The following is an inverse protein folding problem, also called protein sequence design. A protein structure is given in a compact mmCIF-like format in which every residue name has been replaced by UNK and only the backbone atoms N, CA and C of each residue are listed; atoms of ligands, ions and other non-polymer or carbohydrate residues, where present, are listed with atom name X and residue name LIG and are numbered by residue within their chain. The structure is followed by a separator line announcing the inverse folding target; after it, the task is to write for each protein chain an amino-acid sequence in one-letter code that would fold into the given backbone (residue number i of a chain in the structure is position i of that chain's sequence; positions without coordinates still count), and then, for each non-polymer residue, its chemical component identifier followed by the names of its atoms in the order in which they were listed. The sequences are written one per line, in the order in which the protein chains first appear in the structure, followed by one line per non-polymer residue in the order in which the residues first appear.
data_IF_007541484204
#
_entry.id   IF_007541484204
#
_cell.length_a   1.000
_cell.length_b   1.000
_cell.length_c   1.000
_cell.angle_alpha   90.00
_cell.angle_beta   90.00
_cell.angle_gamma   90.00
#
_symmetry.space_group_name_H-M   'P 1'
#
loop_
_entity.id
_entity.type
_entity.pdbx_description
1 polymer ?
#
# COMPACT_ATOMS: atom_id res chain seq x y z
N UNK A 1 21.92 16.68 8.46
CA UNK A 1 21.33 17.16 9.62
C UNK A 1 21.20 15.57 10.11
N UNK A 2 20.97 15.13 11.50
CA UNK A 2 21.02 13.52 11.84
C UNK A 2 19.96 14.07 12.80
N UNK A 3 18.79 13.67 12.00
CA UNK A 3 16.95 13.82 12.46
C UNK A 3 16.77 12.68 13.09
N UNK A 4 16.01 12.61 14.06
CA UNK A 4 15.25 11.42 14.45
C UNK A 4 14.45 10.43 13.99
N UNK A 5 14.86 9.34 14.08
CA UNK A 5 13.93 8.35 13.11
C UNK A 5 12.40 8.54 13.03
N UNK A 6 12.22 9.39 14.06
CA UNK A 6 10.55 9.39 13.66
C UNK A 6 10.02 10.88 13.03
N UNK A 7 11.23 11.32 12.32
CA UNK A 7 11.12 12.82 11.71
C UNK A 7 11.37 12.39 10.36
N UNK A 8 12.34 11.57 10.12
CA UNK A 8 12.81 11.60 8.17
C UNK A 8 11.83 11.45 7.26
N UNK A 9 10.47 11.18 7.80
CA UNK A 9 9.25 11.04 6.82
C UNK A 9 9.00 12.69 6.97
N UNK A 10 8.78 13.03 7.78
CA UNK A 10 8.50 14.92 7.98
C UNK A 10 9.58 16.04 6.99
N UNK A 11 10.75 15.25 7.67
CA UNK A 11 12.13 16.33 6.81
C UNK A 11 11.59 15.79 5.28
N UNK A 12 12.49 14.70 4.83
CA UNK A 12 12.06 14.56 3.01
C UNK A 12 11.10 14.25 2.64
N UNK A 13 9.68 14.09 3.10
CA UNK A 13 8.58 13.86 2.17
C UNK A 13 7.34 14.75 2.27
N UNK A 14 7.61 14.99 3.99
CA UNK A 14 6.25 16.31 4.32
C UNK A 14 6.73 17.47 4.15
N UNK A 15 7.46 18.31 5.09
CA UNK A 15 7.68 19.85 5.05
C UNK A 15 8.16 20.09 3.08
N UNK A 16 8.79 19.85 2.42
CA UNK A 16 9.16 20.21 0.64
C UNK A 16 7.69 20.73 0.08
N UNK A 17 6.57 19.68 0.54
CA UNK A 17 5.12 20.00 0.14
C UNK A 17 4.47 21.55 0.79
N UNK A 18 4.81 21.52 2.18
CA UNK A 18 4.15 22.26 2.88
C UNK A 18 4.85 23.52 2.83
N UNK A 19 6.28 23.61 2.28
CA UNK A 19 7.09 24.60 1.84
C UNK A 19 6.89 25.20 0.39
N UNK A 20 5.66 24.27 -0.55
CA UNK A 20 5.48 24.54 -1.77
C UNK A 20 6.34 24.18 -2.38
N UNK A 21 7.37 22.83 -2.80
CA UNK A 21 7.59 22.22 -3.58
C UNK A 21 6.25 21.15 -4.51
N UNK A 22 6.13 21.08 -5.80
CA UNK A 22 4.77 20.73 -5.96
C UNK A 22 5.27 19.04 -7.14
N UNK A 23 6.44 18.79 -7.30
CA UNK A 23 6.93 17.32 -7.92
C UNK A 23 8.09 16.90 -6.96
N UNK A 24 7.70 15.82 -6.92
CA UNK A 24 9.19 14.86 -6.74
C UNK A 24 9.75 14.07 -7.33
N UNK A 25 11.18 13.38 -7.62
CA UNK A 25 11.52 12.78 -8.41
C UNK A 25 12.45 11.97 -7.36
N UNK A 26 12.22 10.88 -7.40
CA UNK A 26 12.69 9.84 -6.44
C UNK A 26 13.73 8.67 -7.47
N UNK A 27 14.86 8.40 -7.05
CA UNK A 27 15.63 7.64 -7.28
C UNK A 27 15.99 6.79 -6.61
N UNK A 28 15.49 5.27 -6.78
CA UNK A 28 15.60 4.15 -5.46
C UNK A 28 15.97 3.01 -5.57
N UNK A 29 16.51 1.82 -5.04
CA UNK A 29 16.97 0.92 -5.06
C UNK A 29 16.00 -0.20 -5.58
N UNK A 30 15.39 0.04 -4.05
CA UNK A 30 13.81 -0.89 -4.00
C UNK A 30 12.82 0.39 -3.46
N UNK A 31 11.72 -0.03 -3.92
CA UNK A 31 10.24 0.70 -3.40
C UNK A 31 9.11 -0.20 -2.91
N UNK A 32 8.21 0.11 -2.38
CA UNK A 32 6.79 -0.34 -2.47
C UNK A 32 5.48 0.49 -2.28
N UNK A 33 4.57 -0.24 -3.51
CA UNK A 33 3.39 0.72 -3.58
C UNK A 33 2.58 1.06 -2.52
N UNK A 34 2.82 0.31 -1.03
CA UNK A 34 2.25 0.92 -0.05
C UNK A 34 3.05 2.20 0.50
N UNK A 35 4.40 2.43 0.22
CA UNK A 35 5.37 3.62 0.33
C UNK A 35 4.62 4.69 -0.36
N UNK A 36 4.57 4.61 -1.62
CA UNK A 36 3.16 5.61 -2.76
C UNK A 36 2.28 6.10 -2.21
N UNK A 37 1.60 4.88 -1.43
CA UNK A 37 0.21 5.29 -1.03
C UNK A 37 0.00 6.04 0.23
N UNK A 38 1.51 5.68 1.38
CA UNK A 38 1.05 6.15 2.42
C UNK A 38 1.43 7.63 2.10
N UNK A 39 2.84 7.89 1.52
CA UNK A 39 2.53 9.32 1.47
C UNK A 39 1.74 10.17 0.76
N UNK A 40 1.29 9.97 -0.48
CA UNK A 40 0.24 10.55 -1.15
C UNK A 40 -1.04 10.90 0.00
N UNK A 41 -1.57 10.17 0.56
CA UNK A 41 -2.98 9.92 1.46
C UNK A 41 -2.31 10.98 2.42
N UNK A 42 -0.97 11.18 3.31
CA UNK A 42 -1.18 11.61 4.44
C UNK A 42 -0.87 13.38 3.64
N UNK A 43 -0.01 13.39 2.41
CA UNK A 43 -0.13 14.63 1.79
C UNK A 43 -1.57 15.45 1.16
N UNK A 44 -2.31 13.90 1.15
CA UNK A 44 -4.18 14.57 -0.13
C UNK A 44 -4.70 15.28 1.44
N UNK A 45 -4.94 13.89 2.45
CA UNK A 45 -5.48 14.16 3.27
C UNK A 45 -4.97 14.51 5.05
N UNK A 46 -4.01 14.40 5.30
CA UNK A 46 -3.80 15.71 6.13
C UNK A 46 -3.19 17.04 5.85
N UNK A 47 -2.05 17.01 5.02
CA UNK A 47 -1.24 18.33 4.80
C UNK A 47 -2.57 19.22 3.23
N UNK A 48 -3.77 18.52 3.17
CA UNK A 48 -4.65 19.30 2.16
C UNK A 48 -3.70 19.94 1.05
N UNK A 49 -2.92 18.91 0.73
CA UNK A 49 -2.04 19.74 -0.75
C UNK A 49 -2.25 18.23 -2.11
N UNK A 50 -1.70 18.47 -3.19
CA UNK A 50 -1.56 17.62 -4.28
C UNK A 50 0.37 18.05 -4.55
N UNK A 51 0.84 16.79 -5.07
CA UNK A 51 2.05 16.91 -6.05
C UNK A 51 2.29 15.90 -6.94
N UNK A 52 2.73 15.87 -7.72
CA UNK A 52 2.91 14.94 -9.26
C UNK A 52 4.27 14.30 -8.13
N UNK A 53 4.79 12.60 -8.86
CA UNK A 53 5.48 12.03 -7.90
C UNK A 53 6.44 11.08 -9.40
N UNK A 54 7.19 10.99 -9.44
CA UNK A 54 7.59 10.43 -10.67
C UNK A 54 9.19 9.37 -9.46
N UNK A 55 8.79 8.14 -10.04
CA UNK A 55 9.75 7.27 -9.52
C UNK A 55 10.22 5.89 -10.36
N UNK A 56 11.83 5.86 -10.01
CA UNK A 56 12.78 5.14 -11.07
C UNK A 56 13.15 3.77 -9.50
N UNK A 57 13.22 2.78 -9.89
CA UNK A 57 13.42 1.45 -9.56
C UNK A 57 14.67 1.19 -10.42
N UNK A 58 15.86 1.41 -9.50
CA UNK A 58 16.77 1.03 -9.64
C UNK A 58 17.58 -0.75 -9.58
N UNK A 59 17.25 -1.50 -8.85
CA UNK A 59 17.86 -3.02 -8.55
C UNK A 59 16.55 -3.71 -9.48
N UNK A 60 15.51 -3.73 -9.92
CA UNK A 60 14.70 -4.34 -10.98
C UNK A 60 15.61 -5.07 -11.97
N UNK A 61 16.48 -4.71 -12.77
CA UNK A 61 17.49 -5.54 -13.82
C UNK A 61 18.54 -6.38 -12.75
N UNK A 62 18.76 -6.44 -11.78
CA UNK A 62 19.47 -7.55 -10.99
C UNK A 62 18.46 -8.55 -9.95
N UNK A 63 17.55 -8.03 -9.33
CA UNK A 63 16.68 -9.07 -8.49
C UNK A 63 15.52 -9.56 -8.34
N UNK A 64 14.70 -8.34 -9.52
CA UNK A 64 13.45 -8.48 -10.02
C UNK A 64 13.04 -7.89 -9.09
N UNK A 65 11.28 -7.59 -9.89
CA UNK A 65 10.03 -6.90 -8.80
C UNK A 65 9.28 -7.96 -8.50
N UNK A 66 8.62 -8.10 -7.20
CA UNK A 66 7.47 -9.14 -6.51
C UNK A 66 5.92 -8.47 -8.19
N UNK A 67 5.79 -9.89 -8.29
CA UNK A 67 4.71 -9.40 -9.11
C UNK A 67 3.47 -8.81 -9.02
N UNK A 68 3.18 -8.64 -7.81
CA UNK A 68 2.34 -8.34 -6.88
C UNK A 68 1.95 -6.85 -6.62
N UNK A 69 3.72 -6.06 -6.48
CA UNK A 69 4.23 -5.24 -6.30
C UNK A 69 4.23 -3.87 -7.56
N UNK A 70 4.19 -4.76 -8.69
CA UNK A 70 4.16 -4.56 -9.86
C UNK A 70 3.06 -3.95 -10.48
N UNK A 71 2.09 -4.80 -10.12
CA UNK A 71 0.57 -4.90 -10.36
C UNK A 71 -0.27 -4.01 -9.28
N UNK A 72 0.40 -3.04 -8.18
CA UNK A 72 0.19 -2.32 -7.51
C UNK A 72 0.28 -0.64 -8.19
N UNK A 73 1.57 -1.12 -8.29
CA UNK A 73 2.48 0.32 -9.16
C UNK A 73 1.27 1.17 -10.47
N UNK A 74 1.12 -0.26 -11.28
CA UNK A 74 0.38 -0.03 -12.29
C UNK A 74 -0.84 0.66 -11.71
N UNK A 75 -1.90 0.44 -10.88
CA UNK A 75 -3.21 0.21 -10.26
C UNK A 75 -3.20 1.77 -9.79
N UNK A 76 -1.57 2.34 -9.09
CA UNK A 76 -1.52 3.59 -8.38
C UNK A 76 -1.26 4.86 -9.60
N UNK A 77 -0.64 4.20 -10.58
CA UNK A 77 -0.04 5.01 -11.65
C UNK A 77 -1.75 5.47 -12.32
N UNK A 78 -2.66 4.31 -12.86
CA UNK A 78 -4.02 4.26 -13.49
C UNK A 78 -4.99 5.45 -12.86
N UNK A 79 -4.64 5.86 -11.41
CA UNK A 79 -5.97 5.92 -10.31
C UNK A 79 -5.31 7.73 -11.08
N UNK A 80 -6.65 8.46 -10.93
CA UNK A 80 -7.06 9.48 -11.29
C UNK A 80 -6.89 10.77 -9.94
N UNK A 81 -6.99 9.66 -8.79
CA UNK A 81 -6.61 10.63 -7.97
C UNK A 81 -4.71 10.99 -7.28
N UNK A 82 -4.61 10.79 -7.93
CA UNK A 82 -2.89 10.20 -8.06
C UNK A 82 -1.78 10.80 -9.55
N UNK A 83 -0.87 11.52 -9.42
CA UNK A 83 -0.17 11.98 -10.45
C UNK A 83 0.86 11.65 -10.06
N UNK A 84 1.23 9.87 -10.98
CA UNK A 84 2.26 9.46 -10.42
C UNK A 84 2.91 8.55 -11.71
N UNK A 85 4.13 8.41 -11.96
CA UNK A 85 4.53 7.70 -12.86
C UNK A 85 5.71 6.91 -11.97
N UNK A 86 6.09 5.72 -12.79
CA UNK A 86 7.01 4.56 -12.07
C UNK A 86 7.50 4.02 -13.03
N UNK A 87 8.88 4.01 -13.23
CA UNK A 87 9.80 3.49 -14.14
C UNK A 87 11.07 2.73 -13.56
N UNK A 88 11.12 1.60 -14.40
CA UNK A 88 12.37 0.71 -13.90
C UNK A 88 13.42 0.56 -14.53
N UNK A 89 15.00 0.87 -14.23
CA UNK A 89 16.06 0.49 -14.74
C UNK A 89 15.67 -0.92 -15.72
N UNK A 90 16.43 -0.76 -16.50
CA UNK A 90 16.43 -2.32 -17.35
C UNK A 90 17.83 -2.47 -17.65
N UNK A 91 18.43 -1.71 -18.09
CA UNK A 91 19.80 -2.15 -18.31
C UNK A 91 20.49 -2.02 -16.95
N UNK A 92 21.92 -2.88 -16.91
CA UNK A 92 23.38 -2.87 -16.26
C UNK A 92 24.20 -1.71 -16.37
N UNK A 93 24.41 -0.90 -15.75
CA UNK A 93 24.49 -1.41 -13.92
C UNK A 93 23.01 -1.03 -12.97
N UNK A 94 22.50 -1.59 -12.16
CA UNK A 94 21.58 -1.51 -11.39
C UNK A 94 21.94 -0.34 -10.43
N UNK A 95 21.05 0.19 -10.40
CA UNK A 95 20.83 1.34 -9.49
C UNK A 95 20.63 1.00 -8.04
N UNK A 96 21.77 1.24 -7.10
CA UNK A 96 21.52 1.29 -5.23
C UNK A 96 21.12 2.56 -4.92
N UNK A 97 21.35 3.59 -5.43
CA UNK A 97 21.49 4.91 -4.75
C UNK A 97 19.87 5.16 -4.43
N UNK A 98 19.71 6.47 -3.27
CA UNK A 98 18.59 6.59 -2.78
C UNK A 98 18.29 8.32 -2.67
N UNK A 99 17.93 8.83 -3.88
CA UNK A 99 17.96 10.46 -4.06
C UNK A 99 16.96 10.64 -4.06
N UNK A 100 16.16 11.34 -3.33
CA UNK A 100 15.01 12.13 -3.29
C UNK A 100 15.42 13.80 -3.66
N UNK A 101 14.54 14.31 -4.82
CA UNK A 101 14.53 15.88 -5.62
C UNK A 101 13.35 16.15 -5.61
N UNK A 102 13.31 17.30 -5.17
CA UNK A 102 11.90 18.31 -4.82
C UNK A 102 11.88 19.22 -5.67
N UNK A 103 10.90 20.16 -6.87
CA UNK A 103 10.78 20.69 -7.67
C UNK A 103 9.57 21.43 -7.17
N UNK A 104 9.90 23.16 -7.37
CA UNK A 104 9.03 23.58 -7.61
C UNK A 104 8.77 24.21 -9.03
N UNK A 105 7.61 24.65 -9.41
CA UNK A 105 7.24 24.80 -10.53
C UNK A 105 8.43 24.37 -11.89
N UNK A 106 8.93 22.92 -12.28
CA UNK A 106 10.29 22.66 -12.59
C UNK A 106 11.15 23.02 -12.18
N UNK A 107 11.54 23.88 -11.38
CA UNK A 107 12.87 24.12 -10.75
C UNK A 107 13.35 23.16 -9.87
N UNK A 108 14.22 22.57 -9.22
CA UNK A 108 14.95 22.06 -8.34
C UNK A 108 15.25 22.49 -7.56
N UNK A 109 14.51 22.71 -6.36
CA UNK A 109 14.43 23.30 -4.93
C UNK A 109 15.15 22.65 -3.63
N UNK A 110 15.01 21.48 -3.53
CA UNK A 110 15.70 20.70 -2.26
C UNK A 110 15.91 19.23 -3.09
N UNK A 111 17.23 18.82 -2.16
CA UNK A 111 17.20 17.29 -2.62
C UNK A 111 18.19 16.45 -1.54
N UNK A 112 18.27 15.24 -1.34
CA UNK A 112 18.20 14.32 -0.26
C UNK A 112 18.96 13.20 -0.91
N UNK A 113 20.19 12.57 -0.41
CA UNK A 113 20.62 11.42 -0.56
C UNK A 113 21.07 10.49 0.60
N UNK A 114 20.62 9.13 0.24
CA UNK A 114 20.97 8.38 1.96
C UNK A 114 21.28 7.08 1.39
N UNK A 115 20.53 5.95 2.48
CA UNK A 115 20.40 4.89 2.78
C UNK A 115 18.82 4.38 2.64
N UNK A 116 18.06 5.20 3.12
CA UNK A 116 16.43 4.78 2.70
C UNK A 116 15.72 4.34 2.03
N UNK A 117 15.83 3.68 1.48
CA UNK A 117 14.97 2.99 0.02
C UNK A 117 13.46 3.71 0.47
N UNK A 118 12.82 3.99 -0.88
CA UNK A 118 11.15 4.54 -0.93
C UNK A 118 10.18 3.47 -0.43
N UNK A 119 10.43 2.32 0.99
CA UNK A 119 9.46 1.47 1.38
C UNK A 119 9.43 2.46 2.50
N UNK A 120 7.91 1.76 3.41
CA UNK A 120 7.84 2.07 4.23
C UNK A 120 8.88 2.00 5.69
N UNK A 121 9.62 0.70 6.04
CA UNK A 121 10.22 0.18 6.41
C UNK A 121 11.47 1.70 6.76
N UNK A 122 11.96 2.40 5.87
CA UNK A 122 12.56 3.23 6.09
C UNK A 122 12.88 4.16 6.03
N UNK A 123 11.07 4.34 6.65
CA UNK A 123 10.54 6.36 7.05
C UNK A 123 9.24 5.36 8.22
N UNK A 124 9.59 4.70 8.91
CA UNK A 124 9.51 4.05 9.95
C UNK A 124 10.24 4.04 11.14
N UNK A 125 9.70 3.84 12.29
CA UNK A 125 11.01 3.67 13.82
C UNK A 125 11.52 2.22 13.94
N UNK A 126 11.40 1.48 12.67
CA UNK A 126 12.03 -0.11 12.94
C UNK A 126 13.06 -0.08 12.22
N UNK A 127 13.71 0.81 11.37
CA UNK A 127 14.94 0.70 10.76
C UNK A 127 15.98 2.17 11.11
N UNK A 128 17.07 2.01 10.43
CA UNK A 128 18.24 2.94 11.12
C UNK A 128 18.39 3.59 10.16
N UNK A 129 18.38 4.73 9.40
CA UNK A 129 18.53 4.97 8.26
C UNK A 129 19.37 6.38 8.36
N UNK A 130 20.04 6.77 7.29
CA UNK A 130 21.26 8.06 6.97
C UNK A 130 20.86 9.06 5.87
N UNK A 131 20.57 9.93 5.92
CA UNK A 131 20.10 10.83 4.83
C UNK A 131 20.63 12.39 5.82
N UNK A 132 20.78 12.91 4.19
CA UNK A 132 21.90 14.18 4.56
C UNK A 132 20.95 14.98 3.09
N UNK A 133 21.28 16.36 3.15
CA UNK A 133 21.15 17.18 1.84
C UNK A 133 21.95 16.97 1.03
N UNK A 134 21.75 17.36 -0.13
CA UNK A 134 22.41 16.88 -1.22
C UNK A 134 22.01 18.51 -2.42
N UNK A 135 22.89 18.65 -3.40
CA UNK A 135 22.73 19.63 -4.51
C UNK A 135 21.33 19.10 -5.43
N UNK A 136 20.23 19.93 -5.41
CA UNK A 136 19.27 19.84 -5.93
C UNK A 136 19.79 19.87 -7.89
N UNK A 137 20.65 20.66 -8.03
CA UNK A 137 20.67 20.35 -9.60
C UNK A 137 21.18 19.18 -10.02
N UNK A 138 22.60 18.97 -9.17
CA UNK A 138 22.74 18.09 -9.59
C UNK A 138 22.28 16.40 -9.37
N UNK A 139 21.23 16.19 -8.42
CA UNK A 139 20.53 15.05 -8.26
C UNK A 139 18.87 15.45 -9.72
N UNK A 140 18.53 16.48 -10.01
CA UNK A 140 17.78 16.36 -10.94
C UNK A 140 18.29 15.69 -11.76
N UNK A 141 19.24 16.28 -12.39
CA UNK A 141 20.35 16.62 -13.73
C UNK A 141 20.05 14.38 -13.67
N UNK A 142 21.10 13.86 -12.26
CA UNK A 142 20.86 12.24 -12.22
C UNK A 142 19.62 11.73 -12.35
N UNK A 143 18.49 12.31 -12.34
CA UNK A 143 17.38 11.90 -12.40
C UNK A 143 16.97 11.49 -13.95
N UNK A 144 16.82 12.81 -14.17
CA UNK A 144 16.66 12.94 -16.14
C UNK A 144 17.94 11.67 -16.57
N UNK A 145 19.04 11.73 -16.60
CA UNK A 145 19.49 10.94 -17.30
C UNK A 145 19.28 9.73 -17.06
N UNK A 146 19.18 9.13 -15.90
CA UNK A 146 18.16 7.84 -15.85
C UNK A 146 17.70 7.10 -16.16
N UNK A 147 15.99 8.68 -16.39
CA UNK A 147 14.79 8.43 -17.53
C UNK A 147 15.45 8.33 -18.54
N UNK A 148 15.87 8.14 -19.25
CA UNK A 148 16.50 7.98 -20.49
C UNK A 148 16.89 6.30 -20.66
N UNK A 149 17.10 5.73 -19.66
CA UNK A 149 17.46 4.08 -19.31
C UNK A 149 16.73 3.44 -19.01
N UNK A 150 15.06 3.97 -18.59
CA UNK A 150 14.24 3.25 -18.12
C UNK A 150 13.17 2.97 -18.82
N UNK A 151 12.34 1.60 -18.26
CA UNK A 151 10.73 1.85 -18.90
C UNK A 151 9.94 1.94 -18.04
N UNK A 152 8.40 2.19 -18.56
CA UNK A 152 7.51 2.81 -17.57
C UNK A 152 7.18 1.37 -17.16
N UNK A 153 6.19 1.12 -16.11
CA UNK A 153 5.90 0.29 -15.03
C UNK A 153 4.52 -0.71 -15.73
N UNK A 154 3.78 0.82 -16.96
CA UNK A 154 2.65 0.35 -17.33
C UNK A 154 3.08 0.24 -18.52
N UNK A 155 4.46 0.00 -19.55
CA UNK A 155 4.54 -0.21 -20.77
C UNK A 155 4.13 -1.59 -20.89
N UNK A 156 4.19 -2.12 -22.00
CA UNK A 156 4.29 -3.44 -22.82
C UNK A 156 4.65 -5.02 -21.53
N UNK A 157 3.98 -5.35 -21.14
CA UNK A 157 4.86 -6.38 -20.44
C UNK A 157 5.64 -7.28 -20.99
N UNK A 158 5.25 -8.25 -21.89
CA UNK A 158 6.48 -8.66 -22.29
C UNK A 158 7.80 -8.15 -22.95
N UNK A 159 7.27 -6.53 -22.92
CA UNK A 159 8.85 -6.13 -23.42
C UNK A 159 9.39 -5.95 -21.85
N UNK A 160 8.74 -5.18 -21.28
CA UNK A 160 9.17 -5.02 -19.44
C UNK A 160 9.84 -6.43 -18.94
N UNK A 161 8.97 -7.75 -19.32
CA UNK A 161 9.44 -8.72 -18.45
C UNK A 161 11.02 -9.56 -19.70
N UNK A 162 10.80 -9.01 -20.58
CA UNK A 162 12.04 -9.51 -21.32
C UNK A 162 13.57 -8.41 -20.67
N UNK A 163 13.44 -7.80 -19.98
CA UNK A 163 14.28 -7.07 -19.18
C UNK A 163 14.58 -7.23 -17.50
N UNK A 164 13.75 -7.55 -17.31
CA UNK A 164 13.35 -7.61 -15.92
C UNK A 164 13.51 -8.97 -15.56
N UNK A 165 13.16 -9.62 -14.57
CA UNK A 165 12.59 -11.16 -13.49
C UNK A 165 11.00 -10.41 -12.90
N UNK A 166 9.91 -11.02 -13.02
CA UNK A 166 8.88 -10.84 -12.07
C UNK A 166 8.65 -12.51 -11.40
N UNK A 167 9.41 -12.10 -9.78
CA UNK A 167 8.65 -13.19 -8.77
C UNK A 167 7.40 -12.76 -7.88
N UNK A 168 6.87 -14.31 -7.86
CA UNK A 168 6.14 -14.44 -6.40
C UNK A 168 6.46 -14.58 -5.44
N UNK A 169 6.41 -13.96 -4.29
CA UNK A 169 6.40 -14.48 -2.83
C UNK A 169 6.01 -16.06 -2.37
N UNK A 170 6.82 -16.77 -2.99
CA UNK A 170 6.60 -18.05 -2.66
C UNK A 170 6.61 -18.38 -1.48
N UNK A 171 6.98 -18.17 -0.40
CA UNK A 171 7.23 -18.43 1.01
C UNK A 171 5.57 -18.29 2.11
N UNK A 172 4.69 -18.15 2.28
CA UNK A 172 3.97 -18.71 2.90
C UNK A 172 2.65 -18.95 2.22
N UNK A 173 1.97 -18.52 0.94
CA UNK A 173 0.51 -19.17 0.46
C UNK A 173 0.66 -20.86 0.11
N UNK A 174 1.92 -21.17 -0.21
CA UNK A 174 1.27 -22.26 -1.13
C UNK A 174 1.78 -23.27 0.11
N UNK A 175 2.28 -22.67 0.85
CA UNK A 175 2.53 -23.95 2.40
C UNK A 175 1.49 -23.90 3.38
N UNK A 176 0.74 -22.44 3.38
CA UNK A 176 -1.10 -22.70 4.01
C UNK A 176 -1.96 -23.56 3.39
N UNK A 177 -1.95 -23.86 2.29
CA UNK A 177 -2.78 -24.72 1.45
C UNK A 177 -2.30 -26.15 0.31
N UNK A 178 -0.93 -26.44 1.03
CA UNK A 178 -0.37 -27.70 0.21
C UNK A 178 0.35 -28.41 0.82
N UNK A 179 -0.05 -28.66 2.32
CA UNK A 179 0.54 -30.00 2.72
C UNK A 179 -0.04 -30.55 3.90
N UNK A 180 -0.90 -31.33 3.39
CA UNK A 180 -1.34 -32.78 4.18
C UNK A 180 0.26 -33.88 3.58
N UNK A 181 0.78 -34.51 4.38
CA UNK A 181 1.57 -35.45 4.36
C UNK A 181 3.06 -34.66 5.10
N UNK A 182 4.04 -34.66 5.67
CA UNK A 182 5.46 -34.72 5.44
C UNK A 182 6.19 -33.49 6.33
N UNK A 183 6.11 -32.97 7.64
CA UNK A 183 7.62 -32.51 8.52
C UNK A 183 8.52 -31.67 8.05
N UNK A 184 7.52 -30.18 7.82
CA UNK A 184 8.43 -29.15 7.51
C UNK A 184 7.95 -28.15 8.55
N UNK A 185 8.46 -27.37 9.18
CA UNK A 185 8.22 -26.31 10.33
C UNK A 185 7.47 -25.85 9.68
N UNK A 186 5.81 -25.98 10.29
CA UNK A 186 4.82 -25.09 9.67
C UNK A 186 4.66 -23.48 10.80
N UNK A 187 5.32 -22.76 10.35
CA UNK A 187 5.52 -21.27 11.02
C UNK A 187 3.53 -21.28 10.98
N UNK A 188 3.54 -21.40 12.01
CA UNK A 188 2.02 -20.56 12.18
C UNK A 188 1.77 -19.23 12.42
N UNK A 189 1.64 -18.85 11.24
CA UNK A 189 1.57 -17.08 11.18
C UNK A 189 0.47 -16.52 12.43
N UNK A 190 1.24 -15.60 13.11
CA UNK A 190 -0.36 -14.73 13.65
C UNK A 190 -1.00 -14.59 12.85
N UNK A 191 -2.34 -14.71 13.34
CA UNK A 191 -4.00 -14.55 12.67
C UNK A 191 -4.95 -13.85 13.82
N UNK A 192 -5.87 -13.35 13.33
CA UNK A 192 -7.15 -13.12 14.07
C UNK A 192 -8.26 -13.19 13.10
N UNK A 193 -9.38 -13.21 13.60
CA UNK A 193 -10.33 -13.57 12.89
C UNK A 193 -11.50 -11.99 13.52
N UNK A 194 -11.72 -11.25 12.32
CA UNK A 194 -12.76 -10.49 12.20
C UNK A 194 -14.20 -10.52 11.76
N UNK A 195 -15.05 -10.86 12.91
CA UNK A 195 -16.13 -10.90 12.28
C UNK A 195 -17.33 -10.09 11.83
N UNK A 196 -17.68 -10.54 10.91
CA UNK A 196 -18.70 -9.18 10.02
C UNK A 196 -19.77 -8.96 10.36
N UNK A 197 -20.33 -9.60 11.58
CA UNK A 197 -21.60 -9.42 12.66
C UNK A 197 -21.42 -8.41 13.87
N UNK A 198 -22.86 -7.80 13.86
CA UNK A 198 -22.83 -6.59 15.04
C UNK A 198 -22.53 -7.88 16.26
N UNK A 199 -21.77 -8.09 17.71
CA UNK A 199 -21.83 -9.25 18.42
C UNK A 199 -22.77 -9.04 19.66
N UNK A 200 -23.57 -7.46 19.37
CA UNK A 200 -24.65 -7.86 20.46
C UNK A 200 -26.24 -8.06 20.11
N UNK A 201 -26.13 -8.06 18.52
CA UNK A 201 -27.32 -8.51 17.35
C UNK A 201 -27.47 -9.68 16.94
N UNK A 202 -25.92 -9.96 16.49
CA UNK A 202 -25.83 -11.41 15.44
C UNK A 202 -26.08 -10.50 13.75
N UNK A 203 -26.72 -10.02 13.80
CA UNK A 203 -26.90 -9.38 12.56
C UNK A 203 -25.94 -8.17 11.91
N UNK A 204 -26.02 -8.35 10.27
CA UNK A 204 -25.09 -7.26 9.83
C UNK A 204 -25.86 -5.97 10.00
N UNK A 205 -24.39 -4.82 10.69
CA UNK A 205 -24.89 -3.94 10.74
C UNK A 205 -25.57 -3.07 9.57
N UNK A 206 -26.53 -2.66 9.79
CA UNK A 206 -27.16 -1.69 8.83
C UNK A 206 -26.57 -0.43 8.51
N UNK A 207 -25.57 0.38 9.23
CA UNK A 207 -24.88 1.74 8.84
C UNK A 207 -23.47 1.51 9.06
N UNK A 208 -22.79 0.49 9.30
CA UNK A 208 -21.28 0.46 9.64
C UNK A 208 -20.71 -1.08 9.37
N UNK A 209 -19.42 -1.33 9.38
CA UNK A 209 -18.74 -2.05 8.75
C UNK A 209 -19.12 -2.05 6.92
N UNK A 210 -19.25 -3.33 6.94
CA UNK A 210 -19.42 -3.62 5.43
C UNK A 210 -20.68 -2.68 4.72
N UNK A 211 -21.41 -2.19 5.52
CA UNK A 211 -22.34 -1.24 4.96
C UNK A 211 -22.53 0.20 5.55
N UNK A 212 -21.39 0.63 5.99
CA UNK A 212 -20.93 2.07 6.06
C UNK A 212 -21.37 3.26 5.63
N UNK A 213 -21.32 2.84 4.12
CA UNK A 213 -21.97 3.69 2.78
C UNK A 213 -23.23 3.76 2.58
N UNK A 214 -24.11 2.82 3.28
CA UNK A 214 -25.61 2.86 3.23
C UNK A 214 -26.45 3.63 4.09
N UNK A 215 -26.12 5.27 3.59
CA UNK A 215 -26.65 6.01 3.78
C UNK A 215 -26.37 7.70 2.89
N UNK A 216 -28.29 7.03 2.56
CA UNK A 216 -28.41 7.87 1.09
C UNK A 216 -28.63 9.57 1.48
N UNK A 217 -29.54 9.56 2.93
CA UNK A 217 -29.54 10.67 3.57
C UNK A 217 -28.22 12.11 3.45
N UNK A 218 -26.91 10.83 3.26
CA UNK A 218 -25.98 11.97 3.39
C UNK A 218 -25.11 12.17 1.81
N UNK A 219 -26.07 11.31 1.00
CA UNK A 219 -24.78 11.45 -0.72
C UNK A 219 -23.46 10.44 -0.30
N UNK A 220 -23.90 9.67 0.28
CA UNK A 220 -22.64 8.95 0.29
C UNK A 220 -22.21 7.78 -0.33
N UNK A 221 -21.53 7.17 -0.72
CA UNK A 221 -21.08 6.48 -1.64
C UNK A 221 -20.78 4.86 -1.41
N UNK A 222 -22.46 4.51 -1.61
CA UNK A 222 -22.90 3.04 -0.74
C UNK A 222 -22.00 2.23 -1.22
N UNK A 223 -21.08 2.13 -1.68
CA UNK A 223 -19.76 0.78 -2.04
C UNK A 223 -18.70 1.52 0.10
N UNK A 224 -18.64 2.27 0.08
CA UNK A 224 -18.05 2.44 1.36
C UNK A 224 -18.23 1.46 2.43
N UNK A 225 -17.11 0.76 2.93
CA UNK A 225 -17.10 -0.31 3.87
C UNK A 225 -15.82 -0.20 4.61
N UNK A 226 -15.70 -0.51 5.83
CA UNK A 226 -14.83 -1.04 6.45
C UNK A 226 -14.75 -2.61 7.34
N UNK A 227 -13.54 -2.92 7.96
CA UNK A 227 -13.70 -4.11 8.71
C UNK A 227 -13.30 -3.68 9.87
N UNK A 228 -14.32 -4.09 10.99
CA UNK A 228 -14.72 -3.53 12.41
C UNK A 228 -13.14 -4.34 12.82
N UNK A 229 -12.23 -3.98 13.76
CA UNK A 229 -10.99 -4.19 14.53
C UNK A 229 -11.39 -4.40 15.91
N UNK A 230 -11.74 -5.25 16.62
CA UNK A 230 -11.45 -5.16 18.10
C UNK A 230 -10.52 -4.78 18.77
N UNK A 231 -11.20 -3.72 19.70
CA UNK A 231 -10.02 -2.98 20.87
C UNK A 231 -9.06 -3.46 21.01
N UNK A 232 -9.13 -4.89 21.63
CA UNK A 232 -8.08 -6.34 22.10
C UNK A 232 -6.70 -5.95 21.25
N UNK A 233 -7.94 -6.35 19.78
CA UNK A 233 -6.79 -6.30 18.85
C UNK A 233 -5.93 -5.22 18.45
N UNK A 234 -6.97 -3.96 18.39
CA UNK A 234 -6.01 -2.53 18.10
C UNK A 234 -5.06 -2.51 19.48
N UNK A 235 -4.64 -3.22 20.35
CA UNK A 235 -3.81 -3.06 21.41
C UNK A 235 -2.81 -4.12 21.32
N UNK A 236 -2.93 -5.16 20.60
CA UNK A 236 -1.92 -6.51 20.21
C UNK A 236 -0.75 -6.09 19.89
N UNK A 237 -1.20 -5.15 18.39
CA UNK A 237 -0.08 -4.80 17.74
C UNK A 237 -0.25 -5.72 16.81
N UNK A 238 -0.98 -6.68 16.31
CA UNK A 238 -0.89 -7.05 15.23
C UNK A 238 -1.35 -6.60 13.61
N UNK A 239 -2.24 -5.32 13.66
CA UNK A 239 -2.28 -4.43 12.87
C UNK A 239 -1.27 -3.33 12.86
N UNK A 240 -0.97 -2.84 11.99
CA UNK A 240 -0.02 -1.58 12.03
C UNK A 240 -0.68 -0.16 12.51
N UNK A 241 0.48 0.57 13.15
CA UNK A 241 -0.03 2.08 13.36
C UNK A 241 -1.15 2.25 12.64
N UNK A 242 -1.76 3.56 13.37
CA UNK A 242 -2.69 4.21 13.21
C UNK A 242 -2.10 5.35 11.52
N UNK A 243 -2.84 5.07 10.56
CA UNK A 243 -2.09 5.63 9.43
C UNK A 243 -1.10 5.34 8.95
N UNK A 244 -0.49 4.01 9.25
CA UNK A 244 0.39 3.17 8.38
C UNK A 244 -0.20 2.40 7.32
N UNK A 245 0.34 2.55 6.15
CA UNK A 245 -0.67 1.21 4.95
C UNK A 245 0.13 0.30 5.18
N UNK A 246 -0.63 -0.87 4.43
CA UNK A 246 -0.53 -1.84 4.59
C UNK A 246 -1.10 -2.69 3.52
N UNK A 247 -0.48 -3.98 2.90
CA UNK A 247 -1.23 -4.84 1.81
C UNK A 247 -1.99 -5.51 2.46
N UNK A 248 -3.27 -5.76 2.26
CA UNK A 248 -3.76 -6.82 2.52
C UNK A 248 -4.22 -8.02 0.77
N UNK A 249 -3.41 -9.11 1.02
CA UNK A 249 -3.59 -10.39 -0.39
C UNK A 249 -4.35 -11.11 -0.13
N UNK A 250 -5.89 -10.88 -0.87
CA UNK A 250 -6.80 -12.19 -0.33
C UNK A 250 -6.78 -13.12 -1.27
N UNK A 251 -7.82 -14.25 -0.61
CA UNK A 251 -7.46 -15.90 -1.09
C UNK A 251 -8.15 -15.70 -2.31
N UNK A 252 -8.70 -14.73 -3.58
CA UNK A 252 -9.08 -15.08 -4.32
C UNK A 252 -8.04 -13.99 -5.69
N UNK A 253 -6.88 -13.63 -4.50
CA UNK A 253 -5.36 -12.93 -5.31
C UNK A 253 -6.33 -11.62 -6.26
N UNK A 254 -6.93 -11.11 -4.95
CA UNK A 254 -6.92 -9.46 -5.36
C UNK A 254 -6.16 -9.04 -3.77
N UNK A 255 -5.89 -7.77 -4.24
CA UNK A 255 -4.81 -6.39 -3.51
C UNK A 255 -5.77 -5.67 -3.19
N UNK A 256 -5.21 -5.56 -1.69
CA UNK A 256 -6.56 -4.18 -0.92
C UNK A 256 -4.85 -3.48 -0.15
N UNK A 257 -5.08 -2.23 -0.73
CA UNK A 257 -4.24 -1.12 -0.30
C UNK A 257 -4.79 -0.36 0.93
N UNK A 258 -4.81 -1.01 2.21
CA UNK A 258 -5.21 -0.69 3.27
C UNK A 258 -4.76 -0.07 4.64
N UNK A 259 -5.54 0.78 5.34
CA UNK A 259 -4.96 1.27 6.52
C UNK A 259 -6.17 1.16 7.45
N UNK A 260 -5.34 1.35 8.85
CA UNK A 260 -6.31 1.77 10.06
C UNK A 260 -6.75 2.96 10.68
N UNK A 261 -8.05 3.35 10.48
CA UNK A 261 -8.41 3.99 10.90
C UNK A 261 -10.15 4.15 11.36
N UNK A 262 -10.49 5.18 11.99
CA UNK A 262 -11.50 5.92 12.73
C UNK A 262 -11.09 5.81 14.04
N UNK A 263 -12.20 6.58 14.69
CA UNK A 263 -11.99 7.10 16.33
C UNK A 263 -11.14 5.26 16.96
N UNK A 264 -9.86 5.57 17.84
CA UNK A 264 -9.32 4.29 18.05
C UNK A 264 -8.80 3.63 17.11
N UNK A 265 -8.95 3.73 15.97
CA UNK A 265 -8.58 2.31 15.15
C UNK A 265 -9.10 1.31 14.83
N UNK A 266 -10.22 1.33 15.19
CA UNK A 266 -11.21 0.25 15.14
C UNK A 266 -11.36 0.26 13.88
N UNK A 267 -11.09 1.07 12.83
CA UNK A 267 -11.76 0.29 11.13
C UNK A 267 -10.37 0.39 10.29
N UNK A 268 -10.95 -0.91 9.90
CA UNK A 268 -9.57 -1.24 8.55
C UNK A 268 -10.41 -1.21 7.10
N UNK A 269 -9.45 -0.29 6.71
CA UNK A 269 -10.18 0.12 5.40
C UNK A 269 -9.15 0.36 3.87
N UNK A 270 -9.54 0.30 2.47
CA UNK A 270 -8.95 0.69 1.61
C UNK A 270 -8.41 2.34 1.89
N UNK A 271 -7.30 2.72 1.17
CA UNK A 271 -6.46 3.81 2.05
C UNK A 271 -6.75 5.20 1.03
N UNK A 272 -6.72 4.59 -0.63
CA UNK A 272 -7.18 6.18 -1.24
C UNK A 272 -8.73 5.80 -1.14
N UNK A 273 -9.30 4.79 -1.94
CA UNK A 273 -10.79 4.81 -2.38
C UNK A 273 -11.60 3.57 -1.00
N UNK A 274 -12.25 4.12 -0.05
CA UNK A 274 -12.55 3.37 0.91
C UNK A 274 -14.14 2.77 -0.25
N UNK A 275 -14.22 2.80 -1.14
CA UNK A 275 -15.22 2.28 -2.02
C UNK A 275 -14.69 0.52 -2.57
N UNK A 276 -13.52 0.71 -2.21
CA UNK A 276 -12.86 -0.94 -2.63
C UNK A 276 -12.98 -2.06 -2.04
N UNK A 277 -13.02 -1.63 -0.55
CA UNK A 277 -13.15 -3.19 -0.22
C UNK A 277 -14.67 -3.68 -0.37
N UNK A 278 -15.66 -2.55 -0.26
CA UNK A 278 -17.10 -3.12 -0.20
C UNK A 278 -17.75 -3.15 -1.61
N UNK A 279 -16.90 -2.57 -2.58
CA UNK A 279 -17.01 -3.61 -3.77
C UNK A 279 -16.37 -4.89 -3.97
N UNK A 280 -15.42 -5.00 -3.19
CA UNK A 280 -14.58 -6.56 -2.98
C UNK A 280 -15.79 -7.47 -2.72
N UNK A 281 -16.20 -7.54 -1.10
CA UNK A 281 -17.01 -7.91 -0.56
C UNK A 281 -18.39 -8.22 -0.89
N UNK A 282 -18.56 -7.20 -1.84
CA UNK A 282 -20.14 -7.01 -2.20
C UNK A 282 -20.02 -8.48 -4.13
N UNK A 283 -18.68 -8.26 -4.66
CA UNK A 283 -18.50 -9.02 -5.45
C UNK A 283 -18.19 -10.42 -4.97
N UNK A 284 -17.52 -10.50 -3.72
CA UNK A 284 -17.66 -12.63 -3.18
C UNK A 284 -19.32 -12.78 -3.26
N UNK A 285 -19.83 -12.01 -2.29
CA UNK A 285 -21.10 -12.12 -2.35
C UNK A 285 -22.33 -12.51 -3.73
N UNK A 286 -21.53 -12.27 -4.22
CA UNK A 286 -22.73 -12.06 -5.85
C UNK A 286 -23.76 -11.30 -5.94
N UNK A 287 -23.23 -9.82 -5.42
CA UNK A 287 -24.10 -8.62 -4.65
C UNK A 287 -23.72 -7.72 -5.70
N UNK A 288 -24.54 -6.39 -6.45
CA UNK A 288 -24.03 -5.79 -7.26
C UNK A 288 -23.44 -4.71 -6.21
N UNK A 289 -22.81 -3.66 -7.14
CA UNK A 289 -22.13 -2.51 -6.44
C UNK A 289 -23.63 -1.85 -5.83
N UNK A 290 -23.64 -0.92 -4.57
CA UNK A 290 -24.06 -0.11 -3.69
C UNK A 290 -25.26 -1.52 -2.82
N UNK A 291 -25.08 -2.06 -3.23
CA UNK A 291 -26.45 -3.31 -2.37
C UNK A 291 -25.94 -3.07 -1.06
N UNK A 292 -27.12 -3.36 -0.55
CA UNK A 292 -26.59 -3.34 1.39
C UNK A 292 -26.58 -4.76 1.09
N UNK A 293 -25.69 -5.25 2.52
CA UNK A 293 -25.42 -6.65 2.83
C UNK A 293 -25.83 -7.21 3.91
N UNK A 294 -26.97 -8.21 4.01
CA UNK A 294 -27.73 -8.89 5.15
C UNK A 294 -27.16 -10.12 5.45
N UNK A 295 -27.50 -10.56 6.92
CA UNK A 295 -27.40 -12.04 7.19
C UNK A 295 -27.49 -13.36 6.34
N UNK A 296 -28.20 -13.04 5.84
CA UNK A 296 -29.07 -13.93 4.81
C UNK A 296 -27.99 -13.99 3.37
N UNK A 297 -27.56 -12.91 3.26
CA UNK A 297 -26.57 -13.32 2.26
C UNK A 297 -24.69 -13.95 3.32
N UNK A 298 -24.24 -13.33 3.97
CA UNK A 298 -23.37 -14.05 4.72
C UNK A 298 -23.72 -15.67 4.91
N UNK A 299 -24.96 -15.76 4.92
CA UNK A 299 -25.63 -17.38 5.59
C UNK A 299 -24.97 -17.75 4.05
N UNK A 300 -25.83 -17.57 2.60
CA UNK A 300 -26.35 -17.92 1.59
C UNK A 300 -24.50 -18.17 1.13
N UNK A 301 -23.34 -17.08 1.77
CA UNK A 301 -22.01 -17.26 1.22
C UNK A 301 -21.41 -18.66 1.64
N UNK A 302 -22.14 -18.64 3.45
CA UNK A 302 -21.49 -20.30 3.51
C UNK A 302 -20.51 -19.43 5.06
N UNK A 303 -19.96 -18.13 5.13
CA UNK A 303 -19.28 -17.45 6.46
C UNK A 303 -19.58 -16.11 6.58
N UNK A 304 -19.17 -15.51 7.89
CA UNK A 304 -19.54 -14.67 8.44
C UNK A 304 -18.67 -13.43 9.35
N UNK A 305 -17.78 -14.29 8.75
CA UNK A 305 -15.93 -13.61 9.45
C UNK A 305 -15.00 -13.75 8.30
N UNK A 306 -13.79 -12.90 8.27
CA UNK A 306 -12.82 -13.68 7.70
C UNK A 306 -10.99 -13.27 8.80
N UNK A 307 -10.71 -14.62 8.28
CA UNK A 307 -9.58 -14.69 9.09
C UNK A 307 -8.12 -13.77 8.31
N UNK A 308 -7.76 -13.12 9.11
CA UNK A 308 -6.34 -11.95 8.39
C UNK A 308 -5.04 -12.58 9.42
N UNK A 309 -4.06 -12.75 8.21
CA UNK A 309 -2.58 -13.82 8.86
C UNK A 309 -2.25 -12.45 8.85
N UNK A 310 -1.13 -12.17 9.71
CA UNK A 310 0.45 -11.30 9.54
C UNK A 310 1.57 -12.22 8.38
N UNK A 311 1.82 -11.47 7.27
CA UNK A 311 2.99 -12.25 6.41
C UNK A 311 3.78 -11.44 7.29
N UNK A 312 4.35 -10.35 7.31
CA UNK A 312 5.37 -9.39 7.42
C UNK A 312 4.47 -7.75 8.07
N UNK A 313 5.30 -6.73 8.41
CA UNK A 313 4.84 -5.56 8.68
C UNK A 313 4.17 -4.73 7.83
N UNK A 314 4.39 -4.78 6.43
CA UNK A 314 3.79 -4.27 5.29
C UNK A 314 2.87 -5.25 4.43
N UNK A 315 2.48 -6.39 4.78
CA UNK A 315 1.60 -7.12 3.75
C UNK A 315 0.82 -8.16 5.13
N UNK A 316 -0.18 -8.72 4.67
CA UNK A 316 -1.37 -9.48 5.58
C UNK A 316 -2.17 -10.42 3.96
N UNK A 317 -2.61 -11.40 4.95
CA UNK A 317 -3.86 -12.30 4.11
C UNK A 317 -5.11 -12.53 4.65
N UNK A 318 -5.82 -11.84 3.92
CA UNK A 318 -7.59 -11.75 3.96
C UNK A 318 -7.82 -13.44 3.40
N UNK A 319 -8.46 -14.47 4.00
CA UNK A 319 -9.22 -15.40 4.22
C UNK A 319 -10.67 -15.07 4.29
N UNK A 320 -11.10 -14.87 2.86
CA UNK A 320 -13.15 -15.44 3.04
C UNK A 320 -13.19 -16.55 2.68
N UNK A 321 -12.58 -17.29 2.32
CA UNK A 321 -13.08 -18.60 1.17
C UNK A 321 -14.16 -19.51 2.34
N UNK A 322 -14.64 -20.35 1.93
CA UNK A 322 -15.78 -20.96 2.00
C UNK A 322 -15.74 -22.32 1.67
#
# INVERSE_FOLDING_TARGET
MITGQGELFDEILANPVIEGADKLLIVTGYASANMVARHVDYVRKILKRSFRLELIIGMAVKDGIELKNHKSFIQLQESKDLDFECNYIINPPAIHSKVYTWLKKEEPYKSFTGSANYTQNAFSTSQREAVAPSCPKLASDYFQNLLRESINCNDDFDIISSHIDFYESKRIIKEVHKYDDTNLLSYELEKVTLTLLDRSTGEVPNRSGLNWGQRPEYNRDPNQAYLNIPSDICRSGFFPDLRNVFTILTDDDKQLICVRAQQNGKGLHTTLNNALMGQYFRFRLCLGNGKKITLKDLLKYGRTDVDIYKIDEETYHLDFSV
#
